data_IF_518930678201
#
_entry.id   IF_518930678201
#
_cell.length_a   1.000
_cell.length_b   1.000
_cell.length_c   1.000
_cell.angle_alpha   90.00
_cell.angle_beta   90.00
_cell.angle_gamma   90.00
#
_symmetry.space_group_name_H-M   'P 1'
#
loop_
_entity.id
_entity.type
_entity.pdbx_description
1 polymer ?
#
# COMPACT_ATOMS: atom_id res chain seq x y z
N UNK A 1 3.51 1.02 -32.33
CA UNK A 1 3.61 1.68 -30.92
C UNK A 1 2.11 2.05 -30.90
N UNK A 2 1.80 1.91 -29.27
CA UNK A 2 0.26 2.21 -29.08
C UNK A 2 0.31 4.34 -29.15
N UNK A 3 -0.65 4.45 -29.48
CA UNK A 3 -0.36 6.08 -29.02
C UNK A 3 -1.10 6.54 -27.99
N UNK A 4 -0.40 7.66 -27.33
CA UNK A 4 0.06 8.06 -26.10
C UNK A 4 -1.43 7.74 -25.19
N UNK A 5 -2.51 8.43 -25.69
CA UNK A 5 -4.13 8.64 -25.25
C UNK A 5 -4.63 7.01 -24.59
N UNK A 6 -4.43 6.12 -26.03
CA UNK A 6 -4.43 4.71 -25.47
C UNK A 6 -3.84 4.06 -24.09
N UNK A 7 -2.57 4.40 -24.38
CA UNK A 7 -1.34 3.60 -23.26
C UNK A 7 -1.83 4.27 -22.12
N UNK A 8 -2.45 5.61 -21.96
CA UNK A 8 -2.74 6.38 -20.45
C UNK A 8 -3.74 5.80 -20.11
N UNK A 9 -5.09 5.42 -20.93
CA UNK A 9 -6.25 4.76 -21.13
C UNK A 9 -6.11 3.38 -20.48
N UNK A 10 -4.93 2.44 -20.83
CA UNK A 10 -4.99 0.91 -20.56
C UNK A 10 -4.08 1.09 -19.47
N UNK A 11 -3.46 1.78 -18.83
CA UNK A 11 -2.70 1.95 -17.29
C UNK A 11 -3.64 2.28 -16.50
N UNK A 12 -4.44 3.10 -16.76
CA UNK A 12 -5.57 3.43 -15.60
C UNK A 12 -6.65 2.37 -15.61
N UNK A 13 -7.17 1.83 -16.97
CA UNK A 13 -8.16 0.58 -16.69
C UNK A 13 -7.63 -1.09 -15.86
N UNK A 14 -6.08 -1.16 -16.16
CA UNK A 14 -5.25 -1.99 -15.52
C UNK A 14 -5.30 -1.67 -14.36
N UNK A 15 -4.62 -0.57 -13.44
CA UNK A 15 -4.37 -0.02 -12.36
C UNK A 15 -5.82 -0.24 -11.40
N UNK A 16 -6.87 0.60 -12.17
CA UNK A 16 -8.22 0.16 -11.44
C UNK A 16 -8.43 -1.28 -11.29
N UNK A 17 -8.83 -1.86 -12.49
CA UNK A 17 -8.66 -3.51 -12.18
C UNK A 17 -7.89 -3.89 -11.26
N UNK A 18 -6.71 -3.81 -11.33
CA UNK A 18 -5.79 -4.41 -10.25
C UNK A 18 -5.99 -3.87 -8.46
N UNK A 19 -6.28 -2.75 -8.38
CA UNK A 19 -6.68 -2.04 -7.00
C UNK A 19 -8.22 -3.09 -6.84
N UNK A 20 -9.37 -2.66 -7.58
CA UNK A 20 -10.63 -3.60 -7.68
C UNK A 20 -10.09 -5.22 -6.66
N UNK A 21 -9.40 -6.00 -7.30
CA UNK A 21 -9.43 -7.25 -7.45
C UNK A 21 -8.14 -7.65 -6.60
N UNK A 22 -7.17 -6.60 -6.36
CA UNK A 22 -6.99 -6.80 -4.78
C UNK A 22 -7.77 -6.44 -3.75
N UNK A 23 -8.62 -5.55 -3.85
CA UNK A 23 -9.15 -5.11 -2.56
C UNK A 23 -10.40 -6.43 -1.84
N UNK A 24 -10.40 -7.32 -3.42
CA UNK A 24 -11.54 -8.49 -2.90
C UNK A 24 -11.10 -9.55 -2.80
N UNK A 25 -9.57 -9.71 -3.00
CA UNK A 25 -9.25 -10.82 -2.88
C UNK A 25 -8.11 -11.19 -1.89
N UNK A 26 -7.39 -9.92 -2.07
CA UNK A 26 -6.09 -10.15 -0.81
C UNK A 26 -7.07 -10.04 0.81
N UNK A 27 -5.81 -11.01 1.14
CA UNK A 27 -5.99 -10.69 2.28
C UNK A 27 -6.40 -9.85 3.51
N UNK A 28 -7.52 -9.46 4.08
CA UNK A 28 -7.22 -7.85 5.43
C UNK A 28 -5.89 -8.30 5.63
N UNK A 29 -4.99 -6.69 5.94
CA UNK A 29 -4.29 -6.62 6.22
C UNK A 29 -4.04 -7.34 7.63
N UNK A 30 -3.24 -8.29 7.77
CA UNK A 30 -3.11 -8.91 9.67
C UNK A 30 -2.04 -8.10 9.89
N UNK A 31 -3.00 -7.21 10.85
CA UNK A 31 -1.62 -6.71 11.84
C UNK A 31 -0.85 -8.05 12.47
N UNK A 32 0.17 -8.79 11.37
CA UNK A 32 0.72 -9.79 11.78
C UNK A 32 1.44 -9.09 13.48
N UNK A 33 1.29 -9.73 14.31
CA UNK A 33 2.20 -9.23 15.39
C UNK A 33 3.35 -9.94 15.69
N UNK A 34 4.32 -9.12 14.51
CA UNK A 34 5.73 -8.77 14.19
C UNK A 34 5.65 -8.12 15.07
N UNK A 35 7.29 -8.14 15.31
CA UNK A 35 7.84 -6.85 16.31
C UNK A 35 7.93 -6.07 15.55
N UNK A 36 7.64 -4.76 16.36
CA UNK A 36 7.37 -3.23 15.10
C UNK A 36 8.46 -3.27 14.32
N UNK A 37 8.48 -2.75 12.95
CA UNK A 37 9.33 -2.93 11.83
C UNK A 37 10.36 -1.72 12.49
N UNK A 38 11.18 -1.91 13.07
CA UNK A 38 12.41 -1.50 13.44
C UNK A 38 13.11 -1.37 11.84
N UNK A 39 12.97 -0.18 11.59
CA UNK A 39 12.99 0.17 10.05
C UNK A 39 11.91 0.16 9.10
N UNK A 40 11.38 0.91 8.41
CA UNK A 40 10.88 1.42 7.29
C UNK A 40 10.93 2.84 7.50
N UNK A 41 12.10 3.59 7.77
CA UNK A 41 12.00 4.97 8.08
C UNK A 41 12.74 5.71 6.41
N UNK A 42 11.98 6.00 6.01
CA UNK A 42 12.04 7.12 5.15
C UNK A 42 12.79 8.45 5.22
N UNK A 43 13.95 8.06 6.22
CA UNK A 43 14.54 9.83 7.18
C UNK A 43 13.73 10.36 7.55
N UNK A 44 12.23 10.31 7.92
CA UNK A 44 11.67 11.47 8.25
C UNK A 44 10.38 11.03 9.01
N UNK A 45 10.28 10.08 10.33
CA UNK A 45 9.43 10.65 11.11
C UNK A 45 9.81 10.95 12.62
N UNK A 46 9.63 11.83 13.11
CA UNK A 46 10.43 12.46 14.09
C UNK A 46 9.43 12.23 15.47
N UNK A 47 8.72 11.87 15.20
CA UNK A 47 7.61 11.42 16.66
C UNK A 47 6.73 9.74 16.38
N UNK A 48 7.74 8.95 16.83
CA UNK A 48 6.89 7.76 17.55
C UNK A 48 6.04 8.10 18.78
N UNK A 49 5.03 8.65 18.59
CA UNK A 49 4.09 9.49 19.10
C UNK A 49 3.68 8.19 20.13
N UNK A 50 4.08 8.62 22.06
CA UNK A 50 4.01 7.53 23.00
C UNK A 50 2.69 7.06 23.30
N UNK A 51 1.79 6.30 22.65
CA UNK A 51 0.75 5.66 22.11
C UNK A 51 0.48 3.98 22.21
N UNK A 52 1.91 3.91 21.96
CA UNK A 52 2.34 2.48 21.33
C UNK A 52 2.07 1.61 22.79
N UNK A 53 1.60 1.35 23.48
CA UNK A 53 1.17 0.62 24.48
C UNK A 53 0.27 -0.73 24.10
N UNK A 54 0.41 -1.91 24.39
CA UNK A 54 -0.26 -2.80 23.93
C UNK A 54 -1.05 -3.16 25.64
N UNK A 55 -2.48 -3.70 25.19
CA UNK A 55 -2.97 -4.46 26.49
C UNK A 55 -2.58 -6.10 26.02
#
# INVERSE_FOLDING_TARGET
MLNPTTRRALFWLVLLGFIGWDFVHSAPVNLRLEPPIITAGSGTHVSAGHCAMPK
#
